data_IF_453154265474
#
_entry.id   IF_453154265474
#
_cell.length_a   1.000
_cell.length_b   1.000
_cell.length_c   1.000
_cell.angle_alpha   90.00
_cell.angle_beta   90.00
_cell.angle_gamma   90.00
#
_symmetry.space_group_name_H-M   'P 1'
#
loop_
_entity.id
_entity.type
_entity.pdbx_description
1 polymer ?
#
# COMPACT_ATOMS: atom_id res chain seq x y z
N UNK A 1 16.40 11.27 0.11
CA UNK A 1 15.53 10.81 -1.28
C UNK A 1 15.00 12.40 -1.57
N UNK A 2 13.71 13.50 -0.22
CA UNK A 2 13.22 14.58 -0.38
C UNK A 2 14.50 15.88 -0.30
N UNK A 3 15.85 15.59 0.02
CA UNK A 3 16.32 16.29 0.10
C UNK A 3 16.06 16.83 1.57
N UNK A 4 15.37 16.56 2.48
CA UNK A 4 14.70 16.96 3.99
C UNK A 4 13.40 17.75 3.72
N UNK A 5 13.02 18.12 2.74
CA UNK A 5 11.52 18.70 2.34
C UNK A 5 10.63 18.01 2.94
N UNK A 6 10.47 16.30 3.35
CA UNK A 6 9.38 15.87 3.42
C UNK A 6 10.47 15.27 4.80
N UNK A 7 9.70 15.08 6.10
CA UNK A 7 9.86 14.69 7.35
C UNK A 7 8.97 13.40 8.02
N UNK A 8 8.92 12.37 7.83
CA UNK A 8 8.22 11.38 8.35
C UNK A 8 8.59 10.90 9.89
N UNK A 9 7.99 11.77 10.56
CA UNK A 9 8.94 10.43 11.72
C UNK A 9 9.39 9.26 12.00
N UNK A 10 7.85 8.81 12.08
CA UNK A 10 7.39 7.58 12.07
C UNK A 10 8.49 6.70 11.31
N UNK A 11 8.45 7.04 10.20
CA UNK A 11 10.09 6.23 8.64
C UNK A 11 11.10 6.58 9.10
N UNK A 12 11.19 8.16 9.64
CA UNK A 12 12.37 7.96 10.35
C UNK A 12 12.96 7.05 11.02
N UNK A 13 12.24 6.84 12.66
CA UNK A 13 12.53 6.09 13.36
C UNK A 13 12.39 4.34 12.99
N UNK A 14 11.52 4.24 11.98
CA UNK A 14 11.70 2.60 11.53
C UNK A 14 13.09 2.15 10.80
N UNK A 15 13.70 3.25 9.89
CA UNK A 15 15.00 3.22 9.54
C UNK A 15 16.33 3.20 9.97
N UNK A 16 15.85 4.07 11.45
CA UNK A 16 16.88 3.72 12.71
C UNK A 16 17.20 2.35 13.02
N UNK A 17 15.99 1.56 13.24
CA UNK A 17 15.86 0.54 13.68
C UNK A 17 16.18 -0.51 12.42
N UNK A 18 15.54 -0.17 11.74
CA UNK A 18 16.36 -1.22 10.65
C UNK A 18 18.23 -1.11 10.10
N UNK A 19 18.74 -0.21 10.55
CA UNK A 19 20.06 0.09 10.37
C UNK A 19 20.92 -0.19 11.46
N UNK A 20 19.92 -0.49 12.97
CA UNK A 20 20.85 -1.19 13.63
C UNK A 20 20.89 -2.71 13.62
N UNK A 21 18.87 -3.34 13.03
CA UNK A 21 19.23 -5.10 13.32
C UNK A 21 20.39 -4.93 11.85
N UNK A 22 20.98 -4.31 10.89
CA UNK A 22 21.72 -4.69 9.81
C UNK A 22 23.06 -4.86 10.29
N UNK A 23 23.53 -4.20 12.10
CA UNK A 23 24.94 -4.24 12.56
C UNK A 23 25.75 -5.49 12.15
N UNK A 24 26.71 -5.70 12.15
CA UNK A 24 27.38 -7.18 12.06
C UNK A 24 26.92 -7.88 13.39
N UNK A 25 26.71 -9.36 13.97
CA UNK A 25 26.61 -10.02 15.13
C UNK A 25 24.69 -9.65 15.94
N UNK A 26 24.36 -8.78 15.55
CA UNK A 26 23.01 -8.81 15.82
C UNK A 26 22.01 -10.07 15.47
N UNK A 27 21.64 -10.35 14.05
CA UNK A 27 21.23 -11.36 13.37
C UNK A 27 21.91 -11.99 12.63
N UNK A 28 21.23 -13.43 12.46
CA UNK A 28 22.18 -13.86 11.50
C UNK A 28 21.57 -13.55 9.90
N UNK A 29 19.91 -13.19 9.64
CA UNK A 29 19.45 -12.66 8.41
C UNK A 29 18.91 -11.17 8.77
N UNK A 30 18.66 -10.23 8.10
CA UNK A 30 17.65 -9.31 8.00
C UNK A 30 17.14 -8.76 6.87
N UNK A 31 15.85 -8.85 7.03
CA UNK A 31 15.06 -8.66 5.76
C UNK A 31 14.26 -7.66 5.87
N UNK A 32 14.03 -6.70 5.29
CA UNK A 32 13.36 -5.76 5.76
C UNK A 32 11.96 -5.85 4.66
N UNK A 33 11.01 -5.41 5.29
CA UNK A 33 9.52 -5.57 4.40
C UNK A 33 8.93 -4.39 4.62
N UNK A 34 8.87 -3.90 3.98
CA UNK A 34 8.15 -2.19 3.54
C UNK A 34 6.98 -2.26 3.08
N UNK A 35 5.86 -2.28 3.86
CA UNK A 35 4.12 -2.29 3.33
C UNK A 35 3.82 -1.23 2.67
N UNK A 36 3.02 -1.64 1.44
CA UNK A 36 2.20 -1.03 0.57
C UNK A 36 1.12 -0.15 1.66
N UNK A 37 -0.03 0.57 0.45
CA UNK A 37 -1.07 0.38 1.40
C UNK A 37 -2.07 0.00 1.42
N UNK A 38 -2.39 -0.66 2.67
CA UNK A 38 -3.39 -1.37 2.88
C UNK A 38 -4.92 -1.35 2.57
N UNK A 39 -5.16 -2.45 1.30
CA UNK A 39 -6.60 -2.60 0.97
C UNK A 39 -7.82 -2.40 2.10
N UNK A 40 -7.84 -2.94 3.39
CA UNK A 40 -8.22 -2.76 4.48
C UNK A 40 -8.03 -1.32 5.10
N UNK A 41 -8.00 -0.53 4.73
CA UNK A 41 -8.18 0.91 5.34
C UNK A 41 -9.48 1.15 4.60
N UNK A 42 -9.72 0.19 3.69
CA UNK A 42 -11.48 0.80 2.78
C UNK A 42 -12.84 0.23 3.82
N UNK A 43 -12.00 -0.63 5.02
CA UNK A 43 -13.46 -1.24 5.68
C UNK A 43 -13.58 -0.33 6.73
N UNK A 44 -12.88 0.83 6.61
CA UNK A 44 -12.96 2.03 7.99
C UNK A 44 -14.22 2.64 7.42
N UNK A 45 -14.76 3.06 8.17
CA UNK A 45 -15.90 3.90 8.11
C UNK A 45 -15.60 5.33 9.04
N UNK A 46 -14.84 5.11 10.03
CA UNK A 46 -15.39 6.36 10.74
C UNK A 46 -13.90 7.15 9.92
N UNK A 47 -12.63 6.43 9.30
CA UNK A 47 -12.00 7.34 8.30
C UNK A 47 -12.35 7.59 7.02
N UNK A 48 -13.26 6.69 6.55
CA UNK A 48 -13.80 7.21 5.12
C UNK A 48 -14.29 8.73 4.97
N UNK A 49 -14.44 9.45 6.09
CA UNK A 49 -15.19 10.63 5.18
C UNK A 49 -13.86 11.79 5.25
N UNK A 50 -13.05 11.36 5.53
CA UNK A 50 -11.36 11.94 5.53
C UNK A 50 -11.09 11.98 3.53
N UNK A 51 -11.22 10.71 3.61
CA UNK A 51 -11.15 10.29 1.77
C UNK A 51 -12.39 10.91 0.98
N UNK A 52 -13.39 11.53 1.62
CA UNK A 52 -14.53 11.73 0.35
C UNK A 52 -15.64 10.78 0.83
N UNK A 53 -15.82 9.94 1.95
CA UNK A 53 -16.47 9.57 2.24
C UNK A 53 -16.95 7.68 1.41
N UNK A 54 -15.63 7.34 0.60
CA UNK A 54 -15.46 6.10 -0.40
C UNK A 54 -14.92 4.94 1.00
N UNK A 55 -15.07 3.76 0.48
CA UNK A 55 -16.24 3.14 0.01
C UNK A 55 -18.35 3.21 0.56
N UNK A 56 -18.08 4.00 1.35
CA UNK A 56 -18.80 4.30 2.07
C UNK A 56 -20.40 5.07 2.42
N UNK A 57 -20.16 6.59 2.26
CA UNK A 57 -20.84 7.05 2.02
C UNK A 57 -21.02 7.63 0.67
N UNK A 58 -22.09 7.66 0.10
CA UNK A 58 -22.51 7.89 -0.76
C UNK A 58 -23.35 10.23 -0.98
N UNK A 59 -21.95 10.70 -1.87
CA UNK A 59 -22.11 12.15 -2.05
C UNK A 59 -23.66 12.62 -2.59
N UNK A 60 -23.63 13.98 -2.41
CA UNK A 60 -25.08 14.39 -2.97
C UNK A 60 -25.37 14.72 -4.39
N UNK A 61 -24.24 14.18 -5.87
CA UNK A 61 -24.95 13.58 -6.87
C UNK A 61 -24.60 12.36 -6.95
N UNK A 62 -24.90 11.80 -5.66
CA UNK A 62 -24.88 10.06 -5.91
C UNK A 62 -23.88 8.91 -6.33
N UNK A 63 -22.65 9.46 -5.88
CA UNK A 63 -21.72 9.23 -6.28
C UNK A 63 -20.79 8.53 -4.80
N UNK A 64 -19.83 7.65 -4.74
CA UNK A 64 -18.75 7.01 -3.72
C UNK A 64 -17.81 7.71 -4.18
N UNK A 65 -17.24 9.22 -3.79
CA UNK A 65 -15.99 9.96 -4.25
C UNK A 65 -15.01 9.52 -3.16
N UNK A 66 -14.08 8.88 -4.14
CA UNK A 66 -12.86 8.72 -3.50
C UNK A 66 -11.74 10.14 -3.81
N UNK A 67 -11.41 10.71 -2.53
CA UNK A 67 -10.80 12.20 -2.57
C UNK A 67 -9.25 12.23 -2.12
N UNK A 68 -8.12 12.09 -2.88
CA UNK A 68 -6.77 11.91 -1.82
C UNK A 68 -6.29 13.09 -3.16
N UNK A 69 -4.86 13.78 -3.06
CA UNK A 69 -3.86 14.04 -3.99
C UNK A 69 -3.50 12.90 -4.76
N UNK A 70 -3.30 13.26 -6.22
CA UNK A 70 -2.40 12.35 -6.63
C UNK A 70 -1.27 11.71 -6.02
N UNK A 71 -0.68 10.53 -6.54
CA UNK A 71 0.27 9.74 -6.15
C UNK A 71 1.58 10.49 -6.37
N UNK A 72 1.83 11.22 -7.45
CA UNK A 72 3.00 11.72 -7.84
C UNK A 72 3.23 10.52 -8.80
N UNK A 73 4.33 10.81 -10.05
CA UNK A 73 5.20 9.86 -10.72
C UNK A 73 3.99 9.52 -11.91
N UNK A 74 3.93 7.69 -11.95
CA UNK A 74 3.40 7.57 -13.53
C UNK A 74 1.49 7.07 -12.70
N UNK A 75 1.67 7.54 -11.22
CA UNK A 75 0.24 7.05 -10.61
C UNK A 75 0.51 5.61 -9.81
N UNK A 76 1.68 4.72 -9.78
CA UNK A 76 1.41 3.59 -9.59
C UNK A 76 1.68 3.46 -8.17
N UNK A 77 0.04 3.26 -7.72
CA UNK A 77 0.00 3.21 -5.83
C UNK A 77 0.12 1.85 -5.67
N UNK A 78 1.78 1.44 -4.45
CA UNK A 78 1.84 0.13 -3.97
C UNK A 78 0.54 -0.01 -3.11
N UNK A 79 -0.58 -1.27 -3.40
CA UNK A 79 -1.22 -1.55 -2.94
C UNK A 79 -1.29 -3.12 -1.72
N UNK A 80 -1.77 -3.57 -1.13
CA UNK A 80 -1.34 -4.52 -0.36
C UNK A 80 -2.73 -4.98 0.37
N UNK A 81 -2.78 -6.38 0.27
CA UNK A 81 -3.99 -7.25 0.74
C UNK A 81 -3.15 -7.40 2.32
N UNK A 82 -3.43 -6.85 3.04
CA UNK A 82 -2.72 -7.37 4.86
C UNK A 82 -3.52 -9.40 4.62
N UNK A 83 -4.60 -9.01 4.98
CA UNK A 83 -5.17 -10.50 5.04
C UNK A 83 -4.85 -11.84 4.11
N UNK A 84 -4.74 -11.22 2.79
CA UNK A 84 -4.61 -12.38 2.14
C UNK A 84 -2.59 -12.82 1.28
N UNK A 85 -2.19 -11.21 1.73
CA UNK A 85 -0.86 -11.79 0.89
C UNK A 85 0.58 -11.95 2.00
N UNK A 86 0.44 -10.57 2.95
CA UNK A 86 1.50 -10.17 4.20
C UNK A 86 2.13 -11.67 4.39
N UNK A 87 1.60 -12.07 5.38
CA UNK A 87 1.73 -13.18 5.82
C UNK A 87 2.92 -14.11 4.89
N UNK A 88 2.07 -14.49 4.02
CA UNK A 88 2.87 -15.58 2.71
C UNK A 88 3.90 -14.67 2.31
N UNK A 89 4.24 -13.42 2.11
CA UNK A 89 5.72 -13.04 1.94
C UNK A 89 6.27 -12.91 3.06
N UNK A 90 5.97 -13.28 4.15
CA UNK A 90 6.73 -12.82 5.75
C UNK A 90 7.77 -14.68 5.41
N UNK A 91 6.47 -15.87 5.52
CA UNK A 91 6.52 -16.47 5.65
C UNK A 91 8.07 -17.14 4.48
N UNK A 92 7.69 -16.93 3.04
CA UNK A 92 8.36 -17.32 1.89
C UNK A 92 9.59 -16.49 1.95
N UNK A 93 10.33 -15.26 3.23
CA UNK A 93 11.38 -15.09 3.24
C UNK A 93 11.64 -16.23 4.33
N UNK A 94 11.32 -16.91 4.94
CA UNK A 94 11.71 -17.80 6.42
C UNK A 94 12.25 -19.38 5.29
N UNK A 95 11.57 -19.18 4.60
CA UNK A 95 11.83 -20.43 3.12
C UNK A 95 13.65 -20.60 3.34
N UNK A 96 14.07 -19.20 2.80
CA UNK A 96 15.51 -19.10 2.41
C UNK A 96 15.72 -17.63 2.91
N UNK A 97 16.09 -17.79 4.02
CA UNK A 97 16.08 -16.28 4.76
C UNK A 97 17.10 -15.76 4.19
N UNK A 98 18.52 -16.68 3.73
CA UNK A 98 20.02 -16.08 3.39
C UNK A 98 19.77 -15.49 2.14
N UNK A 99 19.04 -15.30 0.51
CA UNK A 99 18.84 -15.57 -0.68
C UNK A 99 18.20 -13.53 0.12
N UNK A 100 17.39 -13.46 0.79
CA UNK A 100 16.76 -12.51 0.86
C UNK A 100 17.71 -11.69 2.05
N UNK A 101 18.54 -11.90 2.56
CA UNK A 101 19.67 -11.52 3.35
C UNK A 101 20.14 -9.95 3.34
N UNK A 102 19.66 -8.60 4.11
CA UNK A 102 19.70 -7.33 3.79
C UNK A 102 19.11 -6.65 2.52
N UNK A 103 18.05 -7.54 1.79
CA UNK A 103 17.32 -6.66 0.86
C UNK A 103 16.21 -6.48 1.74
N UNK A 104 15.66 -5.04 0.99
CA UNK A 104 14.29 -4.52 1.07
C UNK A 104 13.62 -5.55 0.41
N UNK A 105 12.25 -6.15 0.77
CA UNK A 105 11.51 -6.31 -0.20
C UNK A 105 9.83 -5.70 -0.31
N UNK A 106 9.35 -5.16 -1.13
CA UNK A 106 8.63 -4.66 -1.27
C UNK A 106 7.02 -5.45 -1.11
N UNK A 107 6.71 -4.68 0.45
CA UNK A 107 5.56 -5.53 0.95
C UNK A 107 4.34 -5.43 -0.21
N UNK A 108 4.02 -5.42 -1.32
CA UNK A 108 2.60 -4.95 -2.04
C UNK A 108 2.42 -5.70 -2.97
N UNK A 109 0.96 -5.87 -3.12
CA UNK A 109 0.56 -6.78 -3.86
C UNK A 109 -0.61 -6.50 -5.12
N UNK A 110 -0.70 -5.28 -5.23
CA UNK A 110 -0.45 -4.18 -6.81
C UNK A 110 -0.18 -3.24 -7.03
N UNK A 111 0.25 -2.77 -7.94
CA UNK A 111 0.33 -1.46 -7.96
C UNK A 111 -0.86 -0.97 -9.65
N UNK A 112 -1.39 0.33 -9.09
CA UNK A 112 -2.35 0.64 -9.93
C UNK A 112 -2.91 1.99 -9.71
N UNK A 113 -3.39 2.96 -10.40
CA UNK A 113 -3.98 4.38 -10.00
C UNK A 113 -5.09 3.91 -9.13
N UNK A 114 -5.62 5.54 -8.84
CA UNK A 114 -6.52 5.83 -8.35
C UNK A 114 -7.94 5.68 -8.52
N UNK A 115 -7.89 5.82 -10.26
CA UNK A 115 -8.64 6.18 -10.76
C UNK A 115 -9.43 4.73 -11.18
N UNK A 116 -8.37 3.59 -11.80
CA UNK A 116 -8.30 2.15 -11.64
C UNK A 116 -8.60 1.89 -10.91
N UNK A 117 -8.68 2.26 -9.55
CA UNK A 117 -8.97 1.19 -7.81
C UNK A 117 -10.40 1.78 -7.60
N UNK A 118 -10.38 2.99 -8.05
CA UNK A 118 -12.65 3.31 -8.34
C UNK A 118 -12.91 2.74 -9.52
N UNK A 119 -12.40 2.56 -10.59
CA UNK A 119 -13.18 1.85 -11.66
C UNK A 119 -13.33 0.54 -11.64
N UNK A 120 -12.65 -0.49 -10.48
CA UNK A 120 -12.66 -1.59 -10.38
C UNK A 120 -13.76 -2.16 -9.35
N UNK A 121 -13.66 -1.01 -8.14
CA UNK A 121 -14.62 -1.22 -7.16
C UNK A 121 -16.10 -1.04 -7.94
N UNK A 122 -16.32 -0.12 -8.83
CA UNK A 122 -17.95 0.19 -9.48
C UNK A 122 -18.02 -0.93 -10.25
N UNK A 123 -17.21 -1.65 -11.03
CA UNK A 123 -17.40 -2.62 -11.87
C UNK A 123 -17.68 -4.21 -10.97
N UNK A 124 -17.34 -4.20 -9.84
CA UNK A 124 -17.44 -5.34 -9.01
C UNK A 124 -18.78 -4.80 -7.97
N UNK A 125 -19.49 -4.06 -7.94
CA UNK A 125 -20.11 -3.78 -6.94
C UNK A 125 -21.43 -2.73 -7.76
N UNK A 126 -21.22 -2.62 -8.78
CA UNK A 126 -22.52 -1.73 -9.37
C UNK A 126 -22.94 -0.33 -8.92
N UNK A 127 -21.71 0.18 -8.13
CA UNK A 127 -21.89 1.31 -7.20
C UNK A 127 -21.19 2.51 -7.74
N UNK A 128 -22.30 3.28 -8.27
CA UNK A 128 -21.78 5.02 -9.03
C UNK A 128 -20.32 5.24 -7.92
N UNK A 129 -19.37 5.34 -8.68
CA UNK A 129 -17.89 5.49 -8.06
C UNK A 129 -17.04 6.61 -8.72
N UNK A 130 -15.98 7.34 -8.22
CA UNK A 130 -15.23 7.93 -8.83
C UNK A 130 -14.27 8.95 -8.03
N UNK A 131 -12.89 8.78 -8.60
CA UNK A 131 -11.81 9.53 -8.11
C UNK A 131 -11.79 11.06 -7.90
N UNK A 132 -12.06 11.56 -7.24
CA UNK A 132 -11.70 13.34 -7.44
C UNK A 132 -10.15 13.87 -6.78
N UNK A 133 -9.30 14.15 -7.32
CA UNK A 133 -7.79 14.42 -6.87
C UNK A 133 -7.97 15.92 -6.42
N UNK A 134 -7.28 15.61 -4.82
CA UNK A 134 -7.27 16.97 -3.99
C UNK A 134 -6.10 18.02 -5.34
N UNK A 135 -6.47 18.90 -5.53
CA UNK A 135 -5.45 20.31 -6.01
C UNK A 135 -5.33 21.11 -5.03
N UNK A 136 -4.16 21.70 -5.28
CA UNK A 136 -3.47 21.79 -6.58
C UNK A 136 -2.12 20.41 -5.81
N UNK A 137 -2.12 20.22 -4.75
CA UNK A 137 -0.86 19.37 -4.32
C UNK A 137 -1.14 18.57 -2.78
N UNK A 138 -0.48 17.71 -2.79
CA UNK A 138 -0.64 17.53 -1.08
C UNK A 138 -0.72 18.00 0.21
N UNK A 139 -0.55 19.61 0.37
CA UNK A 139 -0.41 20.57 1.10
C UNK A 139 -2.04 20.88 1.23
N UNK A 140 -2.82 20.39 0.47
CA UNK A 140 -4.45 20.78 0.53
C UNK A 140 -5.30 19.35 1.33
N UNK A 141 -4.27 18.15 1.20
CA UNK A 141 -5.04 17.26 1.94
C UNK A 141 -5.56 17.31 3.67
N UNK A 142 -6.61 17.90 3.81
CA UNK A 142 -6.99 18.44 5.24
C UNK A 142 -7.60 16.78 6.03
N UNK A 143 -6.81 16.98 6.89
CA UNK A 143 -6.62 15.90 8.05
C UNK A 143 -7.16 15.85 8.77
N UNK A 144 -8.20 16.93 9.33
CA UNK A 144 -9.10 17.01 10.16
C UNK A 144 -8.99 17.08 11.45
N UNK A 145 -7.78 17.70 11.72
CA UNK A 145 -6.88 17.43 13.02
C UNK A 145 -6.53 16.04 13.90
N UNK A 146 -6.60 15.48 12.51
CA UNK A 146 -6.15 14.00 13.17
C UNK A 146 -4.60 13.51 13.06
N UNK A 147 -3.84 13.42 14.12
CA UNK A 147 -2.76 13.39 13.77
C UNK A 147 -1.92 12.41 12.92
N UNK A 148 -2.88 11.24 13.25
CA UNK A 148 -2.12 9.87 12.33
C UNK A 148 -2.72 9.89 10.63
N UNK A 149 -3.21 10.89 10.26
CA UNK A 149 -3.86 11.79 9.14
C UNK A 149 -3.04 12.58 8.42
N UNK A 150 -1.74 13.00 9.21
CA UNK A 150 -0.91 14.08 8.85
C UNK A 150 0.62 13.03 8.11
N UNK A 151 0.08 11.54 8.80
CA UNK A 151 1.58 10.80 8.32
C UNK A 151 1.13 10.64 6.80
N UNK A 152 0.00 10.42 6.31
CA UNK A 152 -0.72 10.21 5.14
C UNK A 152 -0.60 11.14 4.45
N UNK A 153 -1.00 11.98 4.70
CA UNK A 153 -0.67 13.67 4.27
C UNK A 153 0.79 13.55 3.41
N UNK A 154 1.60 13.47 4.50
CA UNK A 154 3.15 13.44 4.44
C UNK A 154 3.80 12.31 3.44
N UNK A 155 3.07 10.91 3.18
CA UNK A 155 3.41 10.00 2.20
C UNK A 155 3.16 10.48 1.01
N UNK A 156 1.47 11.23 0.61
CA UNK A 156 1.80 11.86 -0.45
C UNK A 156 2.74 13.28 -0.91
N UNK A 157 3.05 14.28 0.12
CA UNK A 157 4.06 14.71 0.05
C UNK A 157 5.41 13.97 -0.45
N UNK A 158 5.85 13.02 -0.26
CA UNK A 158 7.35 11.74 -0.32
C UNK A 158 6.61 11.31 -1.30
N UNK A 159 5.75 10.82 -1.66
CA UNK A 159 5.86 10.24 -3.39
C UNK A 159 5.84 11.45 -4.62
N UNK A 160 4.82 12.60 -3.88
CA UNK A 160 4.86 13.88 -5.10
C UNK A 160 6.67 13.81 -4.99
N UNK A 161 6.61 14.52 -4.32
CA UNK A 161 8.63 14.84 -3.98
C UNK A 161 9.63 13.86 -4.92
N UNK A 162 9.17 12.32 -5.02
CA UNK A 162 10.22 11.62 -4.96
C UNK A 162 9.76 11.13 -6.56
N UNK A 163 8.75 11.27 -7.50
CA UNK A 163 8.02 11.17 -8.58
C UNK A 163 7.64 9.75 -8.31
N UNK A 164 6.58 9.38 -7.67
CA UNK A 164 6.11 8.34 -7.32
C UNK A 164 6.54 7.14 -6.37
N UNK A 165 7.86 7.29 -6.30
CA UNK A 165 8.64 6.26 -5.15
C UNK A 165 7.81 6.60 -3.83
N UNK A 166 8.08 5.38 -3.30
CA UNK A 166 7.17 5.00 -2.15
C UNK A 166 8.26 4.01 -1.09
N UNK A 167 9.05 2.78 -1.34
CA UNK A 167 9.28 2.31 -0.75
C UNK A 167 11.30 2.52 -0.67
N UNK A 168 11.83 3.15 -1.24
CA UNK A 168 13.34 3.64 -1.40
C UNK A 168 13.37 4.40 -2.77
N UNK A 169 14.86 4.08 -3.57
CA UNK A 169 15.40 5.02 -4.37
C UNK A 169 14.74 4.49 -6.01
N UNK A 170 14.17 2.88 -5.58
CA UNK A 170 13.83 2.13 -7.16
C UNK A 170 12.36 2.70 -7.41
N UNK A 171 12.04 1.93 -8.68
CA UNK A 171 10.07 1.77 -8.79
C UNK A 171 9.66 0.81 -7.63
N UNK A 172 8.49 1.28 -7.40
CA UNK A 172 7.70 0.00 -6.65
C UNK A 172 7.65 -0.99 -7.61
N UNK A 173 7.58 -2.23 -6.70
CA UNK A 173 7.63 -3.35 -7.49
C UNK A 173 6.61 -4.69 -6.81
N UNK A 174 5.97 -5.83 -7.41
CA UNK A 174 5.72 -6.68 -6.96
C UNK A 174 6.07 -8.36 -7.23
N UNK A 175 6.86 -8.26 -7.64
CA UNK A 175 7.61 -9.72 -8.31
C UNK A 175 8.19 -9.92 -7.44
N UNK A 176 8.93 -9.40 -6.26
CA UNK A 176 9.09 -10.57 -4.99
C UNK A 176 8.57 -10.80 -4.24
N UNK A 177 7.49 -9.88 -4.06
CA UNK A 177 6.58 -10.39 -3.37
C UNK A 177 5.70 -11.77 -3.98
N UNK A 178 5.37 -11.57 -5.60
CA UNK A 178 4.83 -12.50 -6.13
C UNK A 178 5.29 -14.11 -5.85
N UNK A 179 6.69 -14.16 -6.14
CA UNK A 179 7.87 -15.06 -6.32
C UNK A 179 7.78 -15.49 -4.37
N UNK A 180 7.52 -14.84 -3.53
CA UNK A 180 7.50 -15.30 -1.76
C UNK A 180 6.31 -15.85 -1.34
N UNK A 181 4.89 -15.19 -1.98
CA UNK A 181 3.61 -15.73 -2.12
C UNK A 181 3.90 -16.86 -2.43
N UNK A 182 3.94 -17.33 -3.64
CA UNK A 182 4.14 -18.55 -4.63
C UNK A 182 5.27 -19.67 -3.88
N UNK A 183 6.20 -19.07 -2.88
CA UNK A 183 6.86 -20.11 -2.53
C UNK A 183 6.35 -20.53 -1.49
N UNK A 184 6.11 -20.20 -0.26
CA UNK A 184 4.76 -20.49 0.42
C UNK A 184 3.93 -21.33 0.10
N UNK A 185 3.00 -21.02 -1.05
CA UNK A 185 1.70 -21.74 -0.78
C UNK A 185 1.74 -22.90 -1.75
N UNK A 186 3.69 -23.06 -2.01
CA UNK A 186 4.17 -24.42 -2.73
C UNK A 186 4.37 -25.20 -1.36
N UNK A 187 5.33 -24.57 -0.52
CA UNK A 187 5.68 -25.06 0.74
C UNK A 187 4.48 -25.48 1.31
N UNK A 188 3.89 -25.05 1.53
CA UNK A 188 2.54 -26.09 2.09
C UNK A 188 1.15 -26.14 1.50
N UNK A 189 1.27 -26.77 0.32
CA UNK A 189 0.84 -27.71 -0.88
C UNK A 189 -0.53 -27.07 -1.29
N UNK A 190 -0.85 -26.01 -0.96
CA UNK A 190 -2.21 -24.95 -0.79
C UNK A 190 -2.46 -24.56 -2.47
N UNK A 191 -3.69 -24.65 -3.32
CA UNK A 191 -3.50 -24.44 -4.68
C UNK A 191 -3.47 -23.76 -5.27
N UNK A 192 -3.30 -23.74 -6.85
CA UNK A 192 -2.80 -22.92 -7.76
C UNK A 192 -3.19 -21.32 -7.89
N UNK A 193 -4.70 -20.87 -7.62
CA UNK A 193 -5.52 -20.17 -7.12
C UNK A 193 -4.75 -19.02 -5.65
N UNK A 194 -4.21 -20.14 -4.45
CA UNK A 194 -3.68 -18.82 -3.75
C UNK A 194 -2.25 -19.20 -3.60
N UNK A 195 -1.42 -19.17 -4.76
CA UNK A 195 0.02 -18.59 -5.34
C UNK A 195 -0.12 -17.46 -6.13
N UNK A 196 -1.17 -17.00 -6.72
CA UNK A 196 -1.07 -15.60 -6.68
C UNK A 196 -1.31 -14.47 -5.57
N UNK A 197 -0.68 -13.34 -5.76
CA UNK A 197 -1.23 -11.88 -5.11
C UNK A 197 -2.54 -11.43 -5.38
N UNK A 198 -3.21 -10.57 -4.20
CA UNK A 198 -4.53 -10.43 -4.23
C UNK A 198 -4.62 -9.36 -5.61
N UNK A 199 -5.63 -9.24 -6.13
CA UNK A 199 -5.67 -8.14 -6.77
C UNK A 199 -6.91 -7.14 -6.12
N UNK A 200 -6.84 -5.80 -6.28
CA UNK A 200 -8.11 -4.17 -5.42
C UNK A 200 -9.47 -4.99 -6.11
N UNK A 201 -9.59 -5.51 -7.17
CA UNK A 201 -10.44 -5.78 -7.76
C UNK A 201 -11.17 -7.17 -6.99
N UNK A 202 -10.35 -8.10 -7.18
CA UNK A 202 -11.02 -9.54 -6.70
C UNK A 202 -11.01 -9.12 -5.09
N UNK A 203 -10.34 -8.36 -4.31
CA UNK A 203 -10.72 -7.96 -2.60
C UNK A 203 -11.93 -7.07 -2.52
N UNK A 204 -11.98 -5.82 -3.74
CA UNK A 204 -13.13 -5.38 -3.31
C UNK A 204 -14.86 -6.29 -3.74
N UNK A 205 -14.72 -7.52 -4.61
CA UNK A 205 -15.59 -8.20 -4.89
C UNK A 205 -15.94 -8.82 -3.55
N UNK A 206 -14.70 -9.35 -3.16
CA UNK A 206 -14.51 -10.35 -1.84
C UNK A 206 -15.53 -9.65 -0.81
N UNK A 207 -15.43 -8.20 -0.46
CA UNK A 207 -15.89 -7.27 0.37
C UNK A 207 -16.89 -6.62 0.05
N UNK A 208 -17.33 -6.11 -0.82
CA UNK A 208 -18.26 -5.41 -1.42
C UNK A 208 -19.38 -5.79 -2.62
N UNK A 209 -18.32 -7.21 -3.13
CA UNK A 209 -19.38 -7.32 -4.54
C UNK A 209 -20.96 -8.37 -4.03
N UNK A 210 -21.67 -7.74 -4.52
CA UNK A 210 -23.07 -8.90 -4.04
C UNK A 210 -23.23 -10.00 -4.67
#
# INVERSE_FOLDING_TARGET
MTGGKIRMKAMQMKNEIEKYARQPGKFATVTPINAGWYLENFLSKETAPIFGGFPHVVDDEGYLTFRVPHWGGDEQVPFLSIGDDYGDIVHGIFLDPASYNGHVVHGASHLLSFDQLVADFEEVTGRKSRFEPILPSWEAFDTLGIAEMDDVKLMFGFAQTTGGRYFGPEPSETRTAAELKRATAVALGRPGASQRLMTPKEWFKARFGT
#
